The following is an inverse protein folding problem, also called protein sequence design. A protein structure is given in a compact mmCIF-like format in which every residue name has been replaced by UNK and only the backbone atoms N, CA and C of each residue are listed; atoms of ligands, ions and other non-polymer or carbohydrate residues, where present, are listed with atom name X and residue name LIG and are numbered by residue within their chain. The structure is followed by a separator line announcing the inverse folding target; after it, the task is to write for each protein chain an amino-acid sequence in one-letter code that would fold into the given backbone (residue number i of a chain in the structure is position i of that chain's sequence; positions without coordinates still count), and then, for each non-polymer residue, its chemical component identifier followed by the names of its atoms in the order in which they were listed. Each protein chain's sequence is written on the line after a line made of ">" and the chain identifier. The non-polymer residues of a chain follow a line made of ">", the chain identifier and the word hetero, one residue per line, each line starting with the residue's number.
data_IF_102032428406
#
_entry.id   IF_102032428406
#
_cell.length_a   1.000
_cell.length_b   1.000
_cell.length_c   1.000
_cell.angle_alpha   90.00
_cell.angle_beta   90.00
_cell.angle_gamma   90.00
#
_symmetry.space_group_name_H-M   'P 1'
#
loop_
_entity.id
_entity.type
_entity.pdbx_description
1 polymer ?
#
# COMPACT_ATOMS: atom_id res chain seq x y z
N UNK A 1 -10.81 7.34 -7.33
CA UNK A 1 -9.94 6.37 -7.59
C UNK A 1 -10.35 5.14 -6.63
N UNK A 2 -10.95 4.12 -7.24
CA UNK A 2 -11.65 3.38 -7.07
C UNK A 2 -11.43 1.76 -7.03
N UNK A 3 -9.98 1.57 -7.02
CA UNK A 3 -9.41 0.35 -7.53
C UNK A 3 -7.96 0.16 -7.29
N UNK A 4 -7.32 0.92 -6.87
CA UNK A 4 -6.00 0.78 -6.40
C UNK A 4 -6.22 -0.05 -5.23
N UNK A 5 -5.07 -0.90 -4.81
CA UNK A 5 -4.82 -1.62 -3.94
C UNK A 5 -4.39 -0.95 -2.90
N UNK A 6 -5.16 -0.62 -1.30
CA UNK A 6 -4.81 0.03 -0.59
C UNK A 6 -4.23 -0.34 0.40
N UNK A 7 -2.77 -1.44 0.06
CA UNK A 7 -1.98 -2.15 1.14
C UNK A 7 -0.77 -1.48 0.75
N UNK A 8 0.07 -1.44 2.24
CA UNK A 8 1.20 -1.14 2.02
C UNK A 8 2.53 -2.32 1.06
N UNK A 9 3.01 -1.69 0.28
CA UNK A 9 3.61 -2.68 -0.97
C UNK A 9 4.84 -3.23 -0.08
N UNK A 10 5.16 -3.10 0.85
CA UNK A 10 6.27 -3.57 1.93
C UNK A 10 5.75 -4.58 2.56
N UNK A 11 4.63 -4.95 3.06
CA UNK A 11 4.21 -6.07 3.65
C UNK A 11 3.23 -6.92 2.26
N UNK A 12 4.43 -7.13 1.38
CA UNK A 12 3.68 -8.16 0.15
C UNK A 12 5.06 -8.88 -0.09
N UNK A 13 5.37 -10.36 -0.42
CA UNK A 13 6.36 -10.78 -1.31
C UNK A 13 6.08 -10.61 -2.95
N UNK A 14 4.58 -10.76 -3.06
CA UNK A 14 4.58 -10.94 -4.54
C UNK A 14 3.41 -10.23 -4.89
N UNK A 15 3.19 -9.64 -5.56
CA UNK A 15 1.96 -8.79 -6.52
C UNK A 15 2.26 -9.57 -8.16
N UNK A 16 1.15 -10.17 -8.28
CA UNK A 16 0.77 -10.95 -9.06
C UNK A 16 -1.06 -10.50 -9.82
N UNK A 17 -0.16 -9.97 -11.34
CA UNK A 17 -1.85 -9.82 -11.84
C UNK A 17 -2.04 -10.50 -12.55
N UNK A 18 -3.23 -11.21 -12.70
CA UNK A 18 -4.19 -11.80 -13.41
C UNK A 18 -5.04 -10.97 -14.27
N UNK A 19 -4.82 -11.71 -15.55
CA UNK A 19 -5.72 -11.01 -16.75
C UNK A 19 -6.57 -11.90 -17.40
N UNK A 20 -8.01 -11.50 -17.88
CA UNK A 20 -8.97 -11.99 -18.80
C UNK A 20 -9.53 -13.20 -18.09
N UNK A 21 -10.20 -14.18 -18.70
CA UNK A 21 -10.55 -15.59 -18.27
C UNK A 21 -10.17 -16.19 -16.82
N UNK A 22 -8.90 -16.08 -16.57
CA UNK A 22 -8.50 -16.70 -15.12
C UNK A 22 -8.38 -16.05 -14.13
N UNK A 23 -9.39 -14.89 -14.11
CA UNK A 23 -9.69 -14.16 -12.98
C UNK A 23 -11.11 -14.16 -12.53
N UNK A 24 -11.64 -14.81 -13.00
CA UNK A 24 -12.82 -15.52 -12.81
C UNK A 24 -13.08 -16.76 -11.12
N UNK A 25 -11.43 -17.27 -11.29
CA UNK A 25 -11.52 -18.18 -10.18
C UNK A 25 -11.43 -17.28 -8.90
N UNK A 26 -11.01 -16.10 -8.63
CA UNK A 26 -10.82 -15.13 -7.95
C UNK A 26 -12.37 -13.90 -7.30
N UNK A 27 -13.47 -14.31 -7.84
CA UNK A 27 -14.95 -14.27 -8.33
C UNK A 27 -15.47 -13.26 -9.74
N UNK A 28 -16.93 -13.27 -9.35
CA UNK A 28 -17.31 -12.87 -10.55
C UNK A 28 -17.32 -11.45 -10.58
N UNK A 29 -16.87 -10.62 -10.24
CA UNK A 29 -16.37 -9.40 -10.76
C UNK A 29 -14.86 -9.37 -11.04
N UNK A 30 -14.20 -10.01 -11.07
CA UNK A 30 -13.42 -9.89 -11.33
C UNK A 30 -12.96 -9.80 -13.23
N UNK A 31 -14.23 -9.75 -13.73
CA UNK A 31 -14.38 -9.24 -15.47
C UNK A 31 -12.82 -8.61 -16.03
N UNK A 32 -12.04 -7.98 -15.62
CA UNK A 32 -11.35 -6.87 -16.19
C UNK A 32 -9.75 -7.05 -15.37
N UNK A 33 -9.58 -8.32 -14.35
CA UNK A 33 -8.47 -8.85 -14.03
C UNK A 33 -8.35 -8.88 -12.57
N UNK A 34 -7.46 -8.82 -11.66
CA UNK A 34 -7.08 -9.07 -10.44
C UNK A 34 -5.71 -9.07 -9.93
N UNK A 35 -5.44 -8.46 -9.17
CA UNK A 35 -3.99 -7.78 -8.62
C UNK A 35 -4.20 -8.77 -7.07
N UNK A 36 -3.14 -10.09 -7.26
CA UNK A 36 -3.27 -10.66 -6.01
C UNK A 36 -1.78 -10.27 -5.47
N UNK A 37 -1.94 -9.58 -3.96
CA UNK A 37 -0.94 -9.48 -3.05
C UNK A 37 -0.60 -10.74 -2.13
N UNK A 38 0.41 -11.30 -2.35
CA UNK A 38 1.09 -12.59 -1.70
C UNK A 38 1.66 -11.69 -0.18
N UNK A 39 1.81 -12.43 1.13
CA UNK A 39 1.98 -11.64 2.14
C UNK A 39 3.53 -12.69 2.10
N UNK A 40 4.66 -11.80 2.60
CA UNK A 40 5.78 -12.69 3.13
C UNK A 40 5.31 -13.81 4.02
N UNK A 41 6.01 -14.66 4.11
CA UNK A 41 6.16 -16.31 4.79
C UNK A 41 6.64 -15.89 5.93
N UNK A 42 6.08 -16.07 7.38
CA UNK A 42 6.89 -16.09 8.58
C UNK A 42 7.95 -17.06 8.56
N UNK A 43 9.09 -16.18 8.95
CA UNK A 43 10.63 -17.06 9.08
C UNK A 43 10.03 -18.36 9.65
N UNK A 44 10.92 -19.49 9.09
CA UNK A 44 11.17 -21.14 9.46
C UNK A 44 12.71 -21.04 10.50
N UNK A 45 14.12 -20.73 10.48
CA UNK A 45 14.94 -20.21 11.07
C UNK A 45 14.67 -19.43 12.27
N UNK A 46 15.09 -20.29 13.06
CA UNK A 46 14.73 -19.79 14.59
C UNK A 46 16.26 -18.25 14.44
N UNK A 47 15.76 -17.38 15.00
CA UNK A 47 16.44 -16.43 15.11
C UNK A 47 15.89 -14.86 15.23
N UNK A 48 15.77 -13.76 15.34
CA UNK A 48 15.54 -12.21 14.86
C UNK A 48 16.41 -11.43 13.87
N UNK A 49 15.51 -11.07 12.95
CA UNK A 49 16.00 -11.07 11.43
C UNK A 49 15.36 -9.33 11.53
N UNK A 50 15.81 -8.23 10.60
CA UNK A 50 15.12 -7.19 10.96
C UNK A 50 15.53 -6.56 9.25
N UNK A 51 15.00 -5.94 8.76
CA UNK A 51 15.16 -4.86 7.96
C UNK A 51 14.80 -3.51 7.87
N UNK A 52 15.66 -2.37 7.59
CA UNK A 52 15.32 -1.19 7.19
C UNK A 52 15.81 -0.47 5.49
N UNK A 53 14.45 -0.15 5.95
CA UNK A 53 14.62 0.50 3.85
C UNK A 53 14.15 2.36 4.10
N UNK A 54 14.98 2.83 3.20
CA UNK A 54 14.55 4.22 3.12
C UNK A 54 14.30 4.70 1.26
N UNK A 55 13.92 5.84 0.98
CA UNK A 55 13.62 6.35 -0.31
C UNK A 55 13.93 7.70 0.12
N UNK A 56 14.03 8.47 -1.19
CA UNK A 56 13.98 9.33 -0.88
C UNK A 56 13.47 10.18 -2.32
N UNK A 57 12.37 11.10 -2.63
CA UNK A 57 12.17 11.47 -3.99
C UNK A 57 11.73 12.70 -4.14
N UNK A 58 12.63 13.27 -5.53
CA UNK A 58 13.13 14.93 -6.01
C UNK A 58 11.68 15.28 -5.87
N UNK A 59 10.91 14.64 -6.81
CA UNK A 59 9.48 15.56 -7.31
C UNK A 59 8.84 15.52 -6.32
N UNK A 60 8.09 16.35 -5.52
CA UNK A 60 7.50 16.49 -4.18
C UNK A 60 7.63 16.53 -3.38
N UNK A 61 9.37 16.67 -3.12
CA UNK A 61 9.77 16.91 -2.44
C UNK A 61 10.22 15.92 -0.90
N UNK A 62 10.01 14.83 -1.19
CA UNK A 62 9.60 13.81 -0.34
C UNK A 62 10.54 12.11 -0.05
N UNK A 63 9.67 11.44 0.25
CA UNK A 63 11.17 10.22 1.13
C UNK A 63 9.70 9.61 1.82
N UNK A 64 10.04 8.11 2.21
CA UNK A 64 9.89 7.00 3.17
C UNK A 64 10.71 6.46 3.48
N UNK A 65 10.56 5.89 4.91
CA UNK A 65 10.77 4.77 5.84
C UNK A 65 10.12 3.78 5.98
N UNK A 66 10.72 2.18 5.87
CA UNK A 66 9.89 1.10 6.84
C UNK A 66 10.91 0.55 7.09
N UNK A 67 10.40 -0.46 7.89
CA UNK A 67 10.44 -1.14 8.82
C UNK A 67 10.26 -2.54 9.02
N UNK A 68 10.91 -3.61 9.33
CA UNK A 68 10.31 -4.62 9.49
C UNK A 68 11.42 -5.70 10.47
N UNK A 69 10.89 -6.50 11.61
CA UNK A 69 11.23 -7.03 12.61
C UNK A 69 10.65 -8.47 12.40
N UNK A 70 11.36 -9.71 12.43
CA UNK A 70 11.03 -11.13 12.62
C UNK A 70 11.80 -11.59 13.67
N UNK A 71 11.04 -12.79 14.10
CA UNK A 71 11.84 -13.71 14.63
C UNK A 71 10.63 -15.36 14.73
N UNK A 72 11.52 -16.08 14.30
CA UNK A 72 10.96 -17.87 14.46
C UNK A 72 11.39 -18.37 16.20
N UNK A 73 10.82 -18.65 17.14
CA UNK A 73 11.08 -18.39 18.59
C UNK A 73 11.66 -19.89 19.18
N UNK A 74 13.32 -19.80 19.14
CA UNK A 74 13.93 -20.88 19.32
C UNK A 74 13.31 -21.43 20.79
N UNK A 75 13.09 -21.17 21.75
CA UNK A 75 12.57 -21.58 22.51
C UNK A 75 10.80 -22.28 22.55
N UNK A 76 9.91 -22.23 21.79
CA UNK A 76 8.76 -22.55 21.41
C UNK A 76 9.04 -23.01 19.78
N UNK A 77 9.36 -23.90 19.52
CA UNK A 77 9.25 -24.67 18.02
C UNK A 77 8.16 -24.68 17.12
N UNK A 78 8.01 -24.12 16.00
CA UNK A 78 6.72 -23.74 14.98
C UNK A 78 6.41 -22.48 15.16
N UNK A 79 6.38 -21.54 16.66
CA UNK A 79 6.11 -19.89 16.33
C UNK A 79 7.04 -19.07 16.23
N UNK A 80 6.26 -18.59 14.83
CA UNK A 80 7.36 -17.40 14.30
C UNK A 80 6.13 -16.15 14.58
N UNK A 81 6.82 -14.84 14.62
CA UNK A 81 6.07 -13.93 14.21
C UNK A 81 6.62 -13.15 13.11
N UNK A 82 5.78 -11.47 13.00
CA UNK A 82 7.15 -10.13 12.37
C UNK A 82 5.80 -9.23 12.35
N UNK A 83 6.80 -8.44 12.72
CA UNK A 83 5.74 -6.85 12.51
C UNK A 83 6.61 -5.90 11.61
N UNK A 84 5.59 -5.00 11.21
CA UNK A 84 6.49 -3.90 10.07
C UNK A 84 5.68 -2.61 10.30
N UNK A 85 6.43 -1.40 9.52
CA UNK A 85 5.86 -0.69 9.90
C UNK A 85 6.39 0.28 8.89
N UNK A 86 5.77 1.24 8.11
CA UNK A 86 6.44 1.77 6.75
C UNK A 86 5.57 3.30 6.63
N UNK A 87 5.89 4.66 6.39
CA UNK A 87 5.48 5.61 6.38
C UNK A 87 6.21 6.30 5.38
N UNK A 88 5.54 7.32 4.73
CA UNK A 88 5.21 8.31 3.37
C UNK A 88 5.45 9.19 3.36
N UNK A 89 5.51 10.67 2.85
CA UNK A 89 5.19 11.62 2.11
C UNK A 89 5.84 12.19 1.68
N UNK A 90 4.99 13.74 0.90
CA UNK A 90 5.49 13.90 -0.25
C UNK A 90 4.97 15.70 -0.13
N UNK A 91 5.24 16.60 -0.43
CA UNK A 91 4.72 17.73 -0.78
C UNK A 91 4.01 18.01 -2.23
N UNK A 92 3.58 18.66 -2.45
CA UNK A 92 2.97 19.10 -3.98
C UNK A 92 4.15 18.52 -5.12
N UNK A 93 3.56 18.05 -6.39
CA UNK A 93 4.56 17.66 -7.54
C UNK A 93 4.93 18.97 -7.96
N UNK A 94 6.38 18.84 -8.98
CA UNK A 94 6.24 19.76 -9.69
C UNK A 94 6.43 19.35 -11.29
N UNK A 95 5.78 20.32 -12.13
CA UNK A 95 5.66 19.95 -13.76
C UNK A 95 6.91 21.58 -14.21
N UNK A 96 7.37 21.22 -15.68
CA UNK A 96 8.52 22.11 -16.15
C UNK A 96 8.27 23.55 -15.86
N UNK A 97 7.79 24.13 -15.01
CA UNK A 97 7.61 25.65 -15.06
C UNK A 97 6.47 26.16 -13.51
N UNK A 98 5.91 25.04 -13.33
CA UNK A 98 4.77 25.77 -12.23
C UNK A 98 4.80 24.49 -11.45
N UNK A 99 4.00 24.85 -9.88
CA UNK A 99 3.31 23.71 -8.79
C UNK A 99 2.07 23.22 -9.17
N UNK A 100 1.87 21.75 -9.30
CA UNK A 100 0.60 21.20 -9.47
C UNK A 100 0.23 21.04 -7.86
N UNK A 101 -0.54 22.24 -7.78
CA UNK A 101 -1.07 22.93 -6.23
C UNK A 101 -1.96 21.61 -5.68
N UNK A 102 -1.68 20.92 -4.64
CA UNK A 102 -2.60 20.51 -3.84
C UNK A 102 -2.76 18.72 -4.17
N UNK A 103 -1.15 18.17 -4.70
CA UNK A 103 -0.93 16.94 -5.13
C UNK A 103 -0.12 16.43 -3.56
N UNK A 104 0.12 16.85 -2.85
CA UNK A 104 0.25 15.90 -1.43
C UNK A 104 0.43 15.14 -1.03
N UNK A 105 0.98 14.15 -0.49
CA UNK A 105 0.69 13.05 -0.03
C UNK A 105 1.36 12.12 0.89
N UNK A 106 0.55 11.78 1.81
CA UNK A 106 0.83 11.19 2.86
C UNK A 106 0.63 9.77 3.50
N UNK A 107 1.04 8.96 3.78
CA UNK A 107 0.93 7.36 3.86
C UNK A 107 1.51 6.87 5.07
N UNK A 108 1.13 6.25 6.22
CA UNK A 108 1.58 5.33 6.84
C UNK A 108 0.60 3.81 7.16
N UNK A 109 1.76 3.53 7.08
CA UNK A 109 0.89 1.23 7.37
C UNK A 109 1.71 0.49 9.05
N UNK A 110 0.86 -0.72 9.71
CA UNK A 110 1.51 -1.08 10.16
C UNK A 110 1.38 -2.49 9.93
N UNK A 111 1.89 -3.46 9.76
CA UNK A 111 1.14 -4.51 10.25
C UNK A 111 1.88 -5.52 11.00
N UNK A 112 0.72 -6.67 11.61
CA UNK A 112 1.87 -8.10 12.61
C UNK A 112 1.46 -9.17 12.09
N UNK A 113 2.02 -10.33 12.22
CA UNK A 113 1.36 -11.88 11.64
C UNK A 113 2.00 -12.23 13.06
N UNK A 114 1.60 -13.46 13.27
CA UNK A 114 2.31 -14.78 14.35
C UNK A 114 1.48 -15.94 13.38
N UNK A 115 1.99 -16.66 13.38
CA UNK A 115 1.83 -18.30 13.41
C UNK A 115 2.68 -19.11 13.81
N UNK A 116 1.93 -20.48 14.22
CA UNK A 116 2.32 -21.58 14.34
C UNK A 116 2.35 -22.73 13.56
N UNK A 117 3.20 -23.54 13.65
CA UNK A 117 3.71 -24.65 12.66
C UNK A 117 3.94 -25.76 13.09
N UNK A 118 3.60 -27.07 13.01
CA UNK A 118 4.15 -28.50 13.30
C UNK A 118 3.72 -29.09 12.19
N UNK A 119 4.52 -30.41 12.56
CA UNK A 119 3.67 -31.67 11.67
C UNK A 119 2.32 -31.55 10.95
N UNK A 120 1.28 -31.44 11.90
CA UNK A 120 -0.28 -31.36 11.34
C UNK A 120 -0.81 -30.25 11.59
N UNK A 121 -0.49 -29.17 12.02
CA UNK A 121 -1.14 -28.04 12.24
C UNK A 121 -0.26 -27.07 11.85
N UNK A 122 -0.80 -25.99 10.94
CA UNK A 122 -0.18 -24.58 10.30
C UNK A 122 -1.11 -23.71 10.97
N UNK A 123 -1.16 -22.46 11.76
CA UNK A 123 -2.03 -21.85 11.87
C UNK A 123 -1.29 -20.29 11.38
N UNK A 124 -2.18 -19.54 11.41
CA UNK A 124 -1.12 -18.07 11.29
C UNK A 124 -2.46 -16.65 11.51
N UNK A 125 -2.47 -15.94 12.17
CA UNK A 125 -3.25 -14.78 12.27
C UNK A 125 -2.36 -13.84 11.24
N UNK A 126 -2.99 -12.81 10.83
CA UNK A 126 -2.40 -11.24 10.65
C UNK A 126 -3.31 -10.17 10.63
N UNK A 127 -2.66 -9.13 10.98
CA UNK A 127 -3.30 -7.62 11.40
C UNK A 127 -2.88 -7.04 10.54
N UNK A 128 -3.55 -5.44 9.98
CA UNK A 128 -2.78 -4.65 8.93
C UNK A 128 -3.93 -3.56 9.11
N UNK A 129 -3.28 -2.27 9.53
CA UNK A 129 -3.45 -1.16 9.07
C UNK A 129 -3.03 -0.32 8.04
N UNK A 130 -3.69 0.66 7.05
CA UNK A 130 -3.28 1.16 6.03
C UNK A 130 -4.02 2.63 6.51
N UNK A 131 -3.42 3.49 6.30
CA UNK A 131 -3.79 5.22 6.23
C UNK A 131 -3.55 5.75 5.36
N UNK A 132 -4.00 6.80 4.43
CA UNK A 132 -3.04 7.33 3.10
C UNK A 132 -4.58 8.92 3.27
N UNK A 133 -3.64 9.83 3.10
CA UNK A 133 -4.24 11.11 2.59
C UNK A 133 -3.69 11.60 1.22
N UNK A 134 -4.37 11.75 0.52
CA UNK A 134 -4.08 12.49 -0.87
C UNK A 134 -4.73 13.88 -1.02
N UNK A 135 -3.82 14.71 -1.69
CA UNK A 135 -4.41 15.32 -2.19
C UNK A 135 -4.98 15.64 -3.25
N UNK A 136 -6.13 15.84 -4.07
CA UNK A 136 -6.73 16.19 -5.73
C UNK A 136 -6.10 17.71 -5.92
N UNK A 137 -5.84 17.62 -7.64
CA UNK A 137 -5.02 18.90 -8.09
C UNK A 137 -6.22 19.96 -7.84
N UNK A 138 -5.86 21.08 -7.66
CA UNK A 138 -7.45 21.93 -7.54
C UNK A 138 -7.80 22.60 -8.81
N UNK A 139 -6.87 22.24 -9.84
CA UNK A 139 -7.02 22.81 -11.07
C UNK A 139 -8.18 21.59 -11.98
N UNK A 140 -7.96 20.27 -11.49
CA UNK A 140 -8.72 19.17 -12.21
C UNK A 140 -10.61 19.63 -12.25
N UNK A 141 -10.73 20.37 -11.21
CA UNK A 141 -12.17 20.55 -11.37
C UNK A 141 -12.93 21.60 -12.41
N UNK A 142 -13.43 21.40 -13.14
CA UNK A 142 -13.70 21.88 -14.32
C UNK A 142 -15.29 21.63 -14.25
N UNK A 143 -15.64 23.05 -14.05
CA UNK A 143 -17.17 23.48 -14.32
C UNK A 143 -17.89 22.65 -15.26
N UNK A 144 -17.24 22.93 -16.56
CA UNK A 144 -18.08 22.97 -18.14
C UNK A 144 -16.98 22.61 -19.35
N UNK A 145 -18.05 22.51 -20.37
CA UNK A 145 -17.23 21.80 -21.27
C UNK A 145 -16.30 23.45 -21.82
N UNK A 146 -16.88 25.05 -21.53
CA UNK A 146 -15.56 25.83 -21.96
C UNK A 146 -15.15 25.94 -20.91
N UNK A 147 -14.71 25.70 -19.73
CA UNK A 147 -14.00 25.24 -18.98
C UNK A 147 -12.75 24.66 -19.51
N UNK A 148 -13.13 23.19 -19.96
CA UNK A 148 -12.00 22.40 -20.14
C UNK A 148 -11.45 22.42 -21.80
N UNK A 149 -12.26 23.05 -22.27
CA UNK A 149 -11.61 23.97 -23.73
C UNK A 149 -10.19 24.97 -23.18
N UNK A 150 -10.78 26.22 -22.26
CA UNK A 150 -9.45 26.65 -22.28
C UNK A 150 -8.60 25.88 -21.39
N UNK A 151 -8.94 25.33 -20.52
CA UNK A 151 -7.98 24.39 -19.92
C UNK A 151 -7.02 23.53 -20.64
N UNK A 152 -7.11 22.85 -21.46
CA UNK A 152 -6.63 22.34 -22.61
C UNK A 152 -5.62 23.38 -23.05
N UNK A 153 -6.37 24.64 -23.89
CA UNK A 153 -5.58 25.41 -24.85
C UNK A 153 -4.83 26.13 -23.96
N UNK A 154 -4.76 25.83 -22.62
CA UNK A 154 -3.57 26.65 -21.74
C UNK A 154 -2.26 26.15 -21.26
N UNK A 155 -1.16 27.14 -21.25
CA UNK A 155 0.07 26.65 -21.28
C UNK A 155 0.03 26.28 -19.48
N UNK A 156 -0.59 26.68 -18.71
CA UNK A 156 -0.32 26.67 -17.24
C UNK A 156 -2.11 26.20 -16.88
N UNK A 157 -2.16 25.09 -15.98
CA UNK A 157 -3.04 25.12 -14.84
C UNK A 157 -3.73 26.56 -14.39
N UNK A 158 -5.54 26.69 -14.81
CA UNK A 158 -5.94 27.99 -14.08
C UNK A 158 -5.55 28.53 -12.85
N UNK A 159 -4.82 27.20 -12.31
CA UNK A 159 -4.95 27.75 -10.46
C UNK A 159 -3.40 26.91 -10.15
N UNK A 160 -2.15 27.98 -9.81
CA UNK A 160 -1.00 27.55 -9.66
C UNK A 160 -0.89 28.18 -7.87
N UNK A 161 -0.13 27.41 -7.30
CA UNK A 161 0.50 28.24 -5.87
C UNK A 161 1.55 27.90 -5.60
N UNK A 162 2.25 27.99 -4.79
CA UNK A 162 3.62 28.13 -4.42
C UNK A 162 3.45 26.69 -4.07
N UNK A 163 4.68 26.05 -3.71
CA UNK A 163 5.23 24.42 -3.18
C UNK A 163 4.56 24.35 -1.96
N UNK A 164 4.00 23.65 -1.62
CA UNK A 164 3.73 23.07 -0.12
C UNK A 164 3.77 21.91 0.34
N UNK A 165 3.70 21.33 1.60
CA UNK A 165 3.27 20.15 2.16
C UNK A 165 2.07 19.46 2.57
N UNK A 166 1.33 20.75 2.69
CA UNK A 166 -0.07 21.09 3.17
C UNK A 166 -1.16 20.41 2.30
N UNK A 167 -1.78 19.58 2.70
CA UNK A 167 -2.82 18.52 1.94
C UNK A 167 -4.18 19.14 2.37
N UNK A 168 -4.54 20.21 1.25
CA UNK A 168 -5.84 21.13 1.62
C UNK A 168 -7.43 20.29 0.72
N UNK A 169 -8.20 20.70 1.01
CA UNK A 169 -9.04 20.16 0.30
C UNK A 169 -9.18 20.62 -1.46
N UNK A 170 -9.75 20.04 -2.64
CA UNK A 170 -9.97 19.08 -2.05
C UNK A 170 -8.80 17.67 -1.81
N UNK A 171 -9.56 16.62 -1.31
CA UNK A 171 -8.41 15.67 -0.77
C UNK A 171 -9.17 14.35 -0.57
N UNK A 172 -8.82 13.59 -0.75
CA UNK A 172 -8.91 12.15 -0.45
C UNK A 172 -8.25 11.51 0.97
N UNK A 173 -9.12 10.82 1.15
CA UNK A 173 -8.46 10.04 3.08
C UNK A 173 -8.85 8.68 2.88
N UNK A 174 -8.35 7.66 2.88
CA UNK A 174 -8.62 6.31 3.01
C UNK A 174 -7.98 5.89 4.24
N UNK A 175 -8.37 4.57 4.82
CA UNK A 175 -8.55 3.92 5.90
C UNK A 175 -8.84 2.61 5.89
N UNK A 176 -7.93 1.67 5.80
CA UNK A 176 -8.10 0.28 5.98
C UNK A 176 -7.09 -0.55 6.89
N UNK A 177 -8.57 -1.64 7.31
CA UNK A 177 -8.40 -2.51 8.36
C UNK A 177 -8.62 -3.82 7.79
N UNK A 178 -7.41 -4.65 8.34
CA UNK A 178 -7.53 -6.20 7.58
C UNK A 178 -7.25 -7.32 8.87
N UNK A 179 -8.15 -8.14 9.15
CA UNK A 179 -7.51 -9.31 10.00
C UNK A 179 -7.78 -10.51 9.56
N UNK A 180 -6.87 -11.23 9.09
CA UNK A 180 -6.75 -12.81 8.70
C UNK A 180 -6.40 -13.97 9.27
N UNK A 181 -6.99 -14.64 9.74
CA UNK A 181 -7.08 -15.93 10.41
C UNK A 181 -6.89 -17.15 9.42
N UNK A 182 -6.11 -18.02 9.25
CA UNK A 182 -5.85 -19.12 8.17
C UNK A 182 -5.21 -20.65 9.08
N UNK A 183 -6.34 -21.75 9.46
CA UNK A 183 -5.29 -22.73 9.81
C UNK A 183 -5.77 -23.75 8.87
N UNK A 184 -4.65 -25.10 9.05
CA UNK A 184 -4.28 -25.73 8.05
C UNK A 184 -4.25 -27.30 8.70
N UNK A 185 -4.88 -28.48 8.61
CA UNK A 185 -4.75 -29.52 9.35
C UNK A 185 -4.98 -30.97 8.67
N UNK A 186 -3.42 -31.43 9.10
CA UNK A 186 -3.46 -32.64 8.13
C UNK A 186 -3.67 -33.98 9.10
N UNK A 187 -4.67 -34.55 8.37
CA UNK A 187 -5.42 -35.26 9.00
C UNK A 187 -4.49 -37.02 8.29
N UNK A 188 -4.06 -37.06 7.48
CA UNK A 188 -3.49 -38.29 7.30
C UNK A 188 -2.13 -38.17 6.84
N UNK A 189 -1.24 -38.99 6.42
CA UNK A 189 0.24 -38.76 6.21
C UNK A 189 -0.27 -39.69 5.14
N UNK A 190 -0.47 -39.59 3.71
CA UNK A 190 -0.24 -40.22 2.89
C UNK A 190 1.51 -40.21 2.64
#
# INVERSE_FOLDING_TARGET
>A
NEHAPLIDPFSTDRITVVKGAASVQYGTDALGGVVVMEPVELPREAGLNGNLAGEAVRNGRGGGLHGMLENAVKAVPGLAWRVQASGRARGDSEAPGYVLSNTGFGEMAASASAGWRNRRLRATAYFSRFQQELGLLKASHIGNITDLRNAINSDEPWYVAPFTYVIDAPKQVVRHDLLKAEAAYRVSEL
#
